data_IF_259541870425
#
_entry.id   IF_259541870425
#
_cell.length_a   1.000
_cell.length_b   1.000
_cell.length_c   1.000
_cell.angle_alpha   90.00
_cell.angle_beta   90.00
_cell.angle_gamma   90.00
#
_symmetry.space_group_name_H-M   'P 1'
#
loop_
_entity.id
_entity.type
_entity.pdbx_description
1 polymer ?
#
# COMPACT_ATOMS: atom_id res chain seq x y z
N UNK A 1 -30.07 11.23 1.69
CA UNK A 1 -29.16 11.58 2.92
C UNK A 1 -28.59 10.29 3.41
N UNK A 2 -27.27 9.88 3.92
CA UNK A 2 -27.49 8.99 4.68
C UNK A 2 -27.03 9.81 6.12
N UNK A 3 -27.89 9.52 7.49
CA UNK A 3 -27.40 10.37 8.38
C UNK A 3 -26.55 9.07 8.94
N UNK A 4 -25.58 9.50 8.86
CA UNK A 4 -24.03 9.48 10.06
C UNK A 4 -23.94 9.54 11.44
N UNK A 5 -24.02 9.23 12.44
CA UNK A 5 -24.12 9.77 13.40
C UNK A 5 -23.15 10.49 14.28
N UNK A 6 -22.18 10.41 13.30
CA UNK A 6 -21.40 11.59 13.35
C UNK A 6 -21.61 13.60 12.76
N UNK A 7 -21.66 14.26 13.05
CA UNK A 7 -21.34 15.71 12.68
C UNK A 7 -20.26 16.11 11.48
N UNK A 8 -18.77 15.17 11.90
CA UNK A 8 -17.82 15.47 11.34
C UNK A 8 -17.76 14.61 10.42
N UNK A 9 -18.38 13.66 9.66
CA UNK A 9 -18.48 12.26 9.11
C UNK A 9 -17.73 13.28 7.54
N UNK A 10 -19.45 14.19 7.26
CA UNK A 10 -18.67 14.44 5.77
C UNK A 10 -17.45 15.10 5.37
N UNK A 11 -16.89 16.18 6.47
CA UNK A 11 -15.59 16.87 6.39
C UNK A 11 -14.50 15.86 6.86
N UNK A 12 -14.56 14.94 7.03
CA UNK A 12 -13.61 13.63 7.60
C UNK A 12 -13.57 12.98 5.97
N UNK A 13 -14.20 13.05 5.68
CA UNK A 13 -14.53 12.21 3.82
C UNK A 13 -13.73 12.95 3.20
N UNK A 14 -14.40 14.38 2.90
CA UNK A 14 -14.31 15.05 2.83
C UNK A 14 -12.49 15.78 2.57
N UNK A 15 -11.90 15.53 3.84
CA UNK A 15 -10.26 15.70 3.84
C UNK A 15 -9.72 14.49 3.36
N UNK A 16 -10.51 13.24 4.10
CA UNK A 16 -9.74 11.89 3.14
C UNK A 16 -9.42 11.43 1.54
N UNK A 17 -10.66 12.46 0.91
CA UNK A 17 -10.28 12.32 -0.68
C UNK A 17 -9.48 13.38 -0.91
N UNK A 18 -9.47 14.11 -0.19
CA UNK A 18 -8.06 15.01 -0.59
C UNK A 18 -6.78 14.96 -0.24
N UNK A 19 -6.43 14.57 0.58
CA UNK A 19 -5.48 14.28 0.92
C UNK A 19 -4.70 12.71 0.18
N UNK A 20 -5.84 11.71 0.08
CA UNK A 20 -5.91 10.50 -0.72
C UNK A 20 -4.98 11.08 -1.87
N UNK A 21 -6.11 12.00 -2.47
CA UNK A 21 -6.19 12.89 -3.95
C UNK A 21 -4.78 13.65 -4.37
N UNK A 22 -4.40 14.10 -3.15
CA UNK A 22 -2.49 14.98 -3.29
C UNK A 22 -1.46 13.60 -2.86
N UNK A 23 -1.69 12.24 -1.92
CA UNK A 23 -0.89 11.67 -2.27
C UNK A 23 -0.99 10.88 -3.67
N UNK A 24 -1.52 10.50 -4.11
CA UNK A 24 -2.04 9.65 -5.04
C UNK A 24 -1.48 10.39 -6.36
N UNK A 25 -1.22 11.53 -6.83
CA UNK A 25 -1.13 12.35 -7.63
C UNK A 25 0.70 12.83 -7.17
N UNK A 26 1.26 12.78 -6.16
CA UNK A 26 2.51 12.76 -5.49
C UNK A 26 3.30 11.34 -6.00
N UNK A 27 2.38 10.45 -5.90
CA UNK A 27 3.34 8.88 -6.12
C UNK A 27 2.98 8.92 -7.16
N UNK A 28 2.21 9.19 -8.61
CA UNK A 28 2.00 9.55 -10.18
C UNK A 28 3.07 10.28 -10.71
N UNK A 29 3.37 11.08 -10.07
CA UNK A 29 4.54 12.34 -10.53
C UNK A 29 5.98 11.42 -10.00
N UNK A 30 6.15 10.80 -9.11
CA UNK A 30 7.39 10.16 -8.85
C UNK A 30 7.65 9.36 -9.53
N UNK A 31 6.81 8.16 -10.02
CA UNK A 31 6.52 7.47 -10.83
C UNK A 31 7.26 7.88 -12.25
N UNK A 32 6.68 9.21 -12.86
CA UNK A 32 6.78 9.49 -14.34
C UNK A 32 8.40 10.20 -14.13
N UNK A 33 8.93 11.36 -13.11
CA UNK A 33 9.73 11.68 -13.43
C UNK A 33 11.21 10.52 -13.18
N UNK A 34 10.50 9.56 -12.54
CA UNK A 34 11.76 8.12 -12.63
C UNK A 34 11.97 7.65 -13.67
N UNK A 35 10.85 7.37 -14.07
CA UNK A 35 10.87 6.76 -15.85
C UNK A 35 11.31 7.69 -17.11
N UNK A 36 11.30 9.16 -16.74
CA UNK A 36 11.73 10.46 -17.56
C UNK A 36 13.21 9.97 -17.88
N UNK A 37 13.67 9.97 -16.58
CA UNK A 37 15.09 10.33 -16.52
C UNK A 37 16.11 8.89 -16.52
N UNK A 38 16.31 8.09 -17.55
CA UNK A 38 17.05 7.42 -18.06
C UNK A 38 18.12 7.03 -16.67
N UNK A 39 18.89 8.58 -16.28
CA UNK A 39 19.57 8.58 -15.02
C UNK A 39 19.70 8.16 -13.47
N UNK A 40 18.08 8.58 -13.24
CA UNK A 40 17.52 7.64 -12.23
C UNK A 40 17.09 6.50 -12.12
N UNK A 41 16.58 5.93 -13.51
CA UNK A 41 16.77 4.69 -13.45
C UNK A 41 17.36 3.75 -13.77
N UNK A 42 18.67 3.61 -14.10
CA UNK A 42 19.77 2.73 -13.52
C UNK A 42 20.14 2.51 -12.48
N UNK A 43 19.91 3.61 -11.53
CA UNK A 43 20.42 3.77 -9.80
C UNK A 43 19.30 2.38 -9.33
N UNK A 44 19.61 1.70 -8.67
CA UNK A 44 18.75 0.75 -8.08
C UNK A 44 17.73 1.17 -6.89
N UNK A 45 18.29 2.00 -6.23
CA UNK A 45 17.63 2.94 -5.28
C UNK A 45 15.92 3.45 -6.30
N UNK A 46 16.11 4.11 -6.97
CA UNK A 46 14.89 4.31 -7.96
C UNK A 46 13.90 3.62 -8.45
N UNK A 47 14.66 2.54 -8.60
CA UNK A 47 13.31 1.05 -8.78
C UNK A 47 12.79 0.65 -7.61
N UNK A 48 13.56 0.65 -6.91
CA UNK A 48 12.91 0.44 -5.40
C UNK A 48 11.67 1.65 -5.00
N UNK A 49 12.18 2.72 -5.60
CA UNK A 49 11.37 4.29 -5.21
C UNK A 49 10.04 3.96 -6.21
N UNK A 50 10.55 3.79 -7.57
CA UNK A 50 9.14 3.84 -8.01
C UNK A 50 7.99 2.43 -7.93
N UNK A 51 8.47 1.26 -7.41
CA UNK A 51 7.85 0.25 -7.08
C UNK A 51 7.16 0.53 -5.93
N UNK A 52 7.83 1.24 -5.09
CA UNK A 52 6.91 1.57 -3.71
C UNK A 52 6.27 2.48 -4.16
N UNK A 53 6.16 3.38 -5.26
CA UNK A 53 5.60 4.30 -5.49
C UNK A 53 3.59 3.81 -6.17
N UNK A 54 4.18 2.75 -6.59
CA UNK A 54 3.49 1.74 -7.29
C UNK A 54 2.56 1.30 -6.57
N UNK A 55 2.64 1.09 -5.26
CA UNK A 55 1.65 0.34 -4.43
C UNK A 55 1.00 1.22 -3.42
N UNK A 56 2.09 2.59 -3.15
CA UNK A 56 1.40 3.54 -2.75
C UNK A 56 -0.31 4.36 -3.59
N UNK A 57 0.47 4.43 -4.55
CA UNK A 57 -0.45 4.59 -5.53
C UNK A 57 -1.85 3.85 -5.94
N UNK A 58 -1.80 2.40 -5.46
CA UNK A 58 -3.03 1.70 -5.89
C UNK A 58 -3.68 2.20 -4.52
N UNK A 59 -2.44 2.07 -3.44
CA UNK A 59 -3.20 2.19 -2.23
C UNK A 59 -4.03 3.53 -1.88
N UNK A 60 -3.60 3.98 -2.02
CA UNK A 60 -4.49 5.83 -2.24
C UNK A 60 -5.52 5.67 -2.84
N UNK A 61 -5.49 5.40 -4.31
CA UNK A 61 -6.57 5.23 -5.33
C UNK A 61 -7.91 4.28 -4.61
N UNK A 62 -7.35 2.96 -4.02
CA UNK A 62 -8.52 2.02 -3.31
C UNK A 62 -8.91 3.24 -1.93
N UNK A 63 -8.10 3.94 -1.21
CA UNK A 63 -8.68 4.31 0.12
C UNK A 63 -9.37 5.76 -0.55
N UNK A 64 -9.08 6.44 -1.68
CA UNK A 64 -10.00 7.82 -2.53
C UNK A 64 -11.43 7.38 -3.04
N UNK A 65 -11.32 6.20 -3.47
CA UNK A 65 -12.51 5.23 -4.36
C UNK A 65 -13.38 4.75 -3.42
N UNK A 66 -13.07 4.30 -2.31
CA UNK A 66 -14.24 3.70 -1.60
C UNK A 66 -14.63 4.68 -0.50
N UNK A 67 -13.78 6.16 -0.07
CA UNK A 67 -14.86 6.93 0.58
C UNK A 67 -15.98 7.72 0.12
N UNK A 68 -14.90 7.62 -1.64
CA UNK A 68 -16.08 8.83 -2.39
C UNK A 68 -17.60 8.03 -3.44
N UNK A 69 -17.21 6.41 -3.02
CA UNK A 69 -18.39 5.97 -2.82
C UNK A 69 -19.38 5.96 -1.36
N UNK A 70 -18.76 5.78 -0.66
CA UNK A 70 -19.11 6.02 0.63
C UNK A 70 -19.81 6.91 0.96
N UNK A 71 -19.29 8.20 0.30
CA UNK A 71 -19.77 9.64 0.42
C UNK A 71 -21.54 9.73 -0.14
N UNK A 72 -21.78 8.92 -0.93
CA UNK A 72 -23.13 8.87 -0.88
C UNK A 72 -23.60 7.94 -0.91
N UNK A 73 -23.56 6.38 -0.20
CA UNK A 73 -24.37 5.34 0.19
C UNK A 73 -23.35 4.64 0.96
N UNK A 74 -23.78 4.37 1.96
CA UNK A 74 -22.94 3.60 2.69
C UNK A 74 -23.04 2.22 2.68
N UNK A 75 -23.43 1.76 1.62
CA UNK A 75 -23.19 0.07 1.29
C UNK A 75 -22.76 0.17 -0.30
N UNK A 76 -21.12 -0.67 0.22
CA UNK A 76 -20.26 -1.16 -0.93
C UNK A 76 -20.89 -2.15 -1.09
N UNK A 77 -21.34 -2.77 -2.40
CA UNK A 77 -21.25 -3.95 -2.60
C UNK A 77 -20.29 -5.24 -1.87
N UNK A 78 -20.62 -6.17 -1.78
CA UNK A 78 -19.70 -7.36 -0.80
C UNK A 78 -18.67 -7.97 -1.57
N UNK A 79 -18.50 -7.89 -2.73
CA UNK A 79 -18.06 -8.34 -3.90
C UNK A 79 -16.81 -7.23 -4.09
N UNK A 80 -17.56 -6.22 -4.48
CA UNK A 80 -16.58 -5.03 -4.69
C UNK A 80 -15.48 -4.45 -3.39
N UNK A 81 -16.19 -4.86 -2.25
CA UNK A 81 -15.10 -4.64 -0.77
C UNK A 81 -14.34 -5.37 -0.60
N UNK A 82 -14.63 -6.62 -0.72
CA UNK A 82 -14.02 -7.47 -0.72
C UNK A 82 -12.17 -7.37 -1.75
N UNK A 83 -12.54 -7.06 -3.13
CA UNK A 83 -11.87 -7.16 -3.95
C UNK A 83 -10.96 -5.47 -3.99
N UNK A 84 -11.79 -4.52 -3.32
CA UNK A 84 -10.75 -2.97 -2.87
C UNK A 84 -10.13 -3.69 -1.50
N UNK A 85 -10.41 -4.36 -0.94
CA UNK A 85 -9.87 -4.58 0.68
C UNK A 85 -8.68 -6.04 0.34
N UNK A 86 -8.41 -6.08 -0.60
CA UNK A 86 -7.64 -7.49 -1.30
C UNK A 86 -6.20 -6.42 -1.87
N UNK A 87 -6.99 -5.62 -3.00
CA UNK A 87 -6.15 -4.53 -3.73
C UNK A 87 -4.95 -3.80 -2.26
N UNK A 88 -5.49 -2.95 -1.27
CA UNK A 88 -5.46 -2.51 -0.32
C UNK A 88 -4.51 -3.23 0.57
N UNK A 89 -4.82 -4.69 0.97
CA UNK A 89 -3.57 -5.32 1.43
C UNK A 89 -2.29 -5.79 1.12
N UNK A 90 -2.74 -6.05 -0.85
CA UNK A 90 -2.07 -6.53 -1.54
C UNK A 90 -0.88 -5.30 -1.56
N UNK A 91 -1.03 -4.01 -1.50
CA UNK A 91 -0.38 -2.69 -2.07
C UNK A 91 0.28 -2.45 -0.79
N UNK A 92 -0.22 -2.60 0.74
CA UNK A 92 0.09 -2.29 2.12
C UNK A 92 1.36 -2.92 2.27
N UNK A 93 1.24 -4.58 1.73
CA UNK A 93 1.96 -5.57 2.01
C UNK A 93 3.24 -5.80 1.02
N UNK A 94 2.97 -5.04 0.01
CA UNK A 94 4.21 -4.95 -0.62
C UNK A 94 5.41 -3.79 -0.28
N UNK A 95 4.81 -3.30 0.25
CA UNK A 95 5.56 -1.90 1.07
C UNK A 95 6.72 -2.34 1.85
N UNK A 96 6.10 -3.08 3.02
CA UNK A 96 7.27 -3.50 4.26
C UNK A 96 8.23 -3.83 3.52
N UNK A 97 8.30 -5.21 2.92
CA UNK A 97 9.41 -5.69 2.17
C UNK A 97 10.36 -4.52 0.98
N UNK A 98 9.65 -3.87 0.45
CA UNK A 98 10.27 -2.38 -0.65
C UNK A 98 11.24 -1.98 0.25
N UNK A 99 10.45 -1.20 1.44
CA UNK A 99 11.09 -0.42 2.18
C UNK A 99 12.63 -0.84 2.74
N UNK A 100 12.35 -2.33 3.42
CA UNK A 100 13.19 -2.49 4.12
C UNK A 100 14.70 -3.35 2.92
N UNK A 101 14.46 -3.21 2.03
CA UNK A 101 15.36 -3.08 1.13
C UNK A 101 16.03 -2.29 0.35
N UNK A 102 15.08 -0.71 0.13
CA UNK A 102 15.81 0.32 -0.04
C UNK A 102 16.46 0.66 1.12
N UNK A 103 15.83 0.56 2.64
CA UNK A 103 16.86 1.11 3.70
C UNK A 103 18.49 0.27 3.56
N UNK A 104 18.48 -1.14 3.00
CA UNK A 104 19.73 -1.96 3.07
C UNK A 104 20.53 -1.45 1.83
N UNK A 105 19.50 -1.14 0.90
CA UNK A 105 20.16 -0.37 -0.56
C UNK A 105 20.85 0.94 -0.12
N UNK A 106 20.56 1.63 0.65
CA UNK A 106 20.96 3.29 1.15
C UNK A 106 22.17 2.24 2.34
N UNK A 107 21.96 1.39 2.92
CA UNK A 107 23.07 0.95 4.27
C UNK A 107 24.47 0.74 2.65
N UNK A 108 24.09 -0.21 2.52
CA UNK A 108 25.37 -0.79 1.09
C UNK A 108 26.20 0.80 0.68
N UNK A 109 25.35 1.41 -0.16
CA UNK A 109 25.67 2.18 -0.67
C UNK A 109 26.45 3.22 0.15
N UNK A 110 26.85 3.54 1.49
CA UNK A 110 27.06 4.35 2.35
C UNK A 110 28.35 3.86 3.00
N UNK A 111 28.24 1.96 3.32
CA UNK A 111 29.10 1.65 3.88
C UNK A 111 30.00 0.65 2.65
N UNK A 112 29.43 0.74 2.43
CA UNK A 112 30.56 -0.46 0.70
C UNK A 112 29.98 0.22 -0.61
N UNK A 113 30.27 1.23 -0.69
CA UNK A 113 29.77 1.58 -2.34
C UNK A 113 30.73 0.91 -3.81
N UNK A 114 31.69 0.34 -3.30
CA UNK A 114 32.25 -0.76 -4.43
C UNK A 114 31.47 -1.51 -4.38
N UNK A 115 30.84 -2.38 -3.56
CA UNK A 115 29.58 -3.51 -3.31
C UNK A 115 28.45 -3.18 -4.13
N UNK A 116 28.34 -2.49 -4.25
CA UNK A 116 26.73 -1.51 -4.46
C UNK A 116 26.42 -2.26 -6.07
N UNK A 117 27.13 -2.20 -7.29
CA UNK A 117 26.76 -3.13 -8.52
C UNK A 117 26.86 -4.77 -7.68
N UNK A 118 27.71 -4.77 -7.37
CA UNK A 118 27.29 -6.42 -6.44
C UNK A 118 26.26 -7.27 -6.10
N UNK A 119 25.66 -6.80 -4.89
CA UNK A 119 24.43 -6.40 -3.94
C UNK A 119 23.27 -6.00 -4.97
N UNK A 120 23.06 -4.78 -5.95
CA UNK A 120 21.99 -4.12 -5.83
C UNK A 120 22.33 -3.80 -7.82
N UNK A 121 22.79 -5.03 -8.44
CA UNK A 121 22.50 -5.04 -9.98
C UNK A 121 21.14 -4.70 -10.45
N UNK A 122 20.92 -4.32 -11.76
CA UNK A 122 19.60 -4.70 -12.53
C UNK A 122 18.55 -5.77 -12.18
N UNK A 123 19.09 -6.49 -12.57
CA UNK A 123 18.46 -7.87 -12.55
C UNK A 123 18.57 -8.56 -11.00
N UNK A 124 19.47 -8.42 -10.45
CA UNK A 124 19.19 -8.39 -8.77
C UNK A 124 17.78 -8.10 -7.82
N UNK A 125 17.90 -6.58 -8.58
CA UNK A 125 17.21 -5.44 -7.86
C UNK A 125 16.07 -5.40 -8.16
N UNK A 126 15.43 -6.19 -9.68
CA UNK A 126 14.41 -6.56 -10.68
C UNK A 126 13.89 -7.80 -9.80
N UNK A 127 14.40 -8.82 -9.29
CA UNK A 127 14.22 -10.19 -8.77
C UNK A 127 13.87 -10.01 -7.22
N UNK A 128 14.48 -8.85 -6.55
CA UNK A 128 13.65 -8.83 -5.56
C UNK A 128 12.53 -7.99 -5.29
N UNK A 129 12.24 -7.22 -6.51
CA UNK A 129 11.00 -6.26 -6.64
C UNK A 129 9.74 -7.00 -6.99
N UNK A 130 10.18 -8.45 -7.83
CA UNK A 130 9.38 -9.57 -7.95
C UNK A 130 8.81 -10.58 -6.73
N UNK A 131 10.10 -10.64 -5.96
CA UNK A 131 9.48 -11.04 -4.70
C UNK A 131 8.79 -10.36 -3.30
N UNK A 132 9.36 -8.89 -3.34
CA UNK A 132 8.06 -8.04 -2.75
C UNK A 132 6.93 -7.93 -3.38
N UNK A 133 6.56 -7.94 -4.37
CA UNK A 133 5.06 -8.48 -5.18
C UNK A 133 4.72 -9.65 -5.14
N UNK A 134 5.28 -10.61 -5.29
CA UNK A 134 4.37 -11.86 -4.66
C UNK A 134 4.06 -12.27 -3.09
N UNK A 135 5.34 -11.47 -2.46
CA UNK A 135 4.57 -11.80 -1.13
C UNK A 135 3.35 -10.40 -0.79
N UNK A 136 3.20 -9.43 -1.46
CA UNK A 136 1.85 -8.76 -1.57
C UNK A 136 0.99 -9.58 -1.93
N UNK A 137 1.12 -9.93 -3.16
CA UNK A 137 0.05 -10.83 -4.01
C UNK A 137 -0.54 -12.17 -3.03
N UNK A 138 0.47 -12.80 -2.32
CA UNK A 138 0.18 -13.80 -1.25
C UNK A 138 -0.84 -13.12 -0.09
N UNK A 139 -0.42 -12.21 0.82
CA UNK A 139 -0.80 -11.46 1.54
C UNK A 139 -2.93 -11.34 0.88
N UNK A 140 -2.43 -10.69 -0.28
CA UNK A 140 -4.31 -10.19 -1.05
C UNK A 140 -5.13 -11.67 -1.33
N UNK A 141 -4.31 -12.85 -1.91
CA UNK A 141 -4.90 -13.89 -1.82
C UNK A 141 -5.68 -14.48 -0.46
N UNK A 142 -4.46 -14.36 0.72
CA UNK A 142 -5.31 -14.80 1.54
C UNK A 142 -6.58 -13.64 2.28
N UNK A 143 -6.09 -12.49 1.76
CA UNK A 143 -7.48 -11.66 1.89
C UNK A 143 -8.56 -12.35 1.07
N UNK A 144 -8.74 -12.74 0.18
CA UNK A 144 -9.60 -12.94 -0.92
C UNK A 144 -10.58 -14.51 -0.64
N UNK A 145 -9.50 -15.35 0.11
CA UNK A 145 -10.14 -16.78 1.08
C UNK A 145 -10.48 -16.78 2.28
N UNK A 146 -10.51 -14.89 3.00
CA UNK A 146 -11.52 -15.19 3.61
C UNK A 146 -10.54 -15.37 5.30
N UNK A 147 -9.17 -16.02 5.00
CA UNK A 147 -8.31 -15.74 6.03
C UNK A 147 -7.53 -14.82 6.69
N UNK A 148 -8.20 -13.67 6.00
CA UNK A 148 -7.83 -12.47 6.98
C UNK A 148 -8.44 -11.41 6.09
N UNK A 149 -9.80 -11.59 6.71
CA UNK A 149 -10.52 -10.40 5.93
C UNK A 149 -10.51 -9.30 6.13
N UNK A 150 -10.06 -8.14 5.49
CA UNK A 150 -10.06 -6.50 5.47
C UNK A 150 -11.69 -6.09 4.91
N UNK A 151 -12.24 -5.04 5.60
CA UNK A 151 -13.36 -4.65 4.66
C UNK A 151 -13.53 -3.00 5.26
N UNK A 152 -14.29 -2.35 4.74
CA UNK A 152 -14.67 -0.73 4.38
C UNK A 152 -15.49 -0.98 5.34
N UNK A 153 -15.50 -0.36 6.92
CA UNK A 153 -16.78 0.48 7.53
C UNK A 153 -17.04 2.05 7.00
N UNK A 154 -17.95 1.88 6.73
CA UNK A 154 -18.08 3.29 6.33
C UNK A 154 -18.81 3.75 7.39
N UNK A 155 -19.35 3.36 8.84
CA UNK A 155 -19.10 4.02 10.28
C UNK A 155 -18.48 4.31 10.86
N UNK A 156 -17.39 3.68 10.77
CA UNK A 156 -15.92 3.81 11.82
C UNK A 156 -15.23 4.01 10.34
N UNK A 157 -14.90 4.96 9.73
CA UNK A 157 -14.06 5.39 8.00
C UNK A 157 -12.31 4.61 8.34
N UNK A 158 -13.03 3.42 8.56
CA UNK A 158 -11.17 2.67 8.43
C UNK A 158 -11.31 1.11 7.57
N UNK A 159 -10.52 0.74 7.02
CA UNK A 159 -10.42 -0.89 6.91
C UNK A 159 -10.40 -1.36 8.31
N UNK A 160 -11.39 -2.47 8.93
CA UNK A 160 -11.66 -3.35 9.69
C UNK A 160 -10.99 -4.66 9.25
N UNK A 161 -10.14 -5.55 10.29
CA UNK A 161 -9.90 -6.60 9.65
C UNK A 161 -10.72 -7.58 10.74
N UNK A 162 -11.07 -8.60 9.68
CA UNK A 162 -12.21 -9.36 10.80
C UNK A 162 -11.97 -11.28 10.87
N UNK A 163 -10.83 -11.35 11.59
CA UNK A 163 -10.65 -12.46 12.03
C UNK A 163 -10.23 -12.62 13.81
N UNK A 164 -10.73 -13.87 14.15
CA UNK A 164 -10.57 -14.58 15.32
C UNK A 164 -9.18 -14.52 15.76
N UNK A 165 -8.12 -14.73 14.34
CA UNK A 165 -6.94 -14.77 14.38
C UNK A 165 -5.79 -13.69 15.27
N UNK A 166 -6.68 -12.41 15.42
CA UNK A 166 -6.31 -11.14 16.24
C UNK A 166 -5.63 -11.55 17.64
N UNK A 167 -5.59 -12.84 18.00
CA UNK A 167 -5.04 -13.72 19.65
C UNK A 167 -4.21 -14.13 18.99
N UNK A 168 -3.80 -14.43 18.13
CA UNK A 168 -2.99 -15.87 18.19
C UNK A 168 -1.28 -14.83 17.24
N UNK A 169 -1.72 -13.55 16.22
CA UNK A 169 -0.71 -12.43 15.89
C UNK A 169 -0.42 -11.54 16.83
N UNK A 170 -1.38 -11.21 16.77
CA UNK A 170 -1.41 -9.72 17.60
C UNK A 170 -1.03 -9.97 19.17
N UNK A 171 -1.10 -10.94 19.71
CA UNK A 171 -0.39 -11.28 20.91
C UNK A 171 1.30 -11.20 20.96
N UNK A 172 1.65 -11.71 19.60
CA UNK A 172 2.86 -11.50 19.51
C UNK A 172 3.54 -10.48 19.39
N UNK A 173 3.14 -9.27 19.14
CA UNK A 173 3.96 -7.89 18.70
C UNK A 173 3.49 -6.73 19.52
N UNK A 174 2.13 -6.81 19.76
CA UNK A 174 1.31 -5.81 20.98
C UNK A 174 0.55 -5.97 22.29
N UNK A 175 1.49 -7.22 22.95
CA UNK A 175 1.00 -7.19 24.06
C UNK A 175 2.65 -7.09 25.30
N UNK A 176 3.00 -5.80 24.96
CA UNK A 176 3.78 -5.22 25.80
C UNK A 176 3.64 -4.16 26.30
#
# INVERSE_FOLDING_TARGET
MVNYESQFHDSFFAFCILLGSILLVLNLQTMLVIRRFKCLWALSAYRLIFFSSAADALNCGVQVAVVAITLRTPVIHPTLNSLLSAVLITSYAMGYPTIFVLAFNRFIAVVFPKKMDLVFDEKKTMGILILCFFFGAFNGALCLSGEIRSMWDPYIPKFYFTSGFYYTIAGLWWDK
#
